data_IF_992597766051
#
_entry.id   IF_992597766051
#
_cell.length_a   1.000
_cell.length_b   1.000
_cell.length_c   1.000
_cell.angle_alpha   90.00
_cell.angle_beta   90.00
_cell.angle_gamma   90.00
#
_symmetry.space_group_name_H-M   'P 1'
#
loop_
_entity.id
_entity.type
_entity.pdbx_description
1 polymer ?
#
# COMPACT_ATOMS: atom_id res chain seq x y z
N UNK A 1 -6.90 22.76 -11.24
CA UNK A 1 -7.78 23.15 -10.04
C UNK A 1 -7.10 22.55 -9.00
N UNK A 2 -7.31 23.99 -8.11
CA UNK A 2 -6.09 23.66 -7.06
C UNK A 2 -7.12 24.07 -5.80
N UNK A 3 -7.39 23.30 -5.42
CA UNK A 3 -8.04 22.45 -3.67
C UNK A 3 -7.52 22.62 -3.00
N UNK A 4 -6.90 23.24 -1.72
CA UNK A 4 -6.73 22.67 -0.28
C UNK A 4 -5.69 21.56 0.44
N UNK A 5 -4.66 21.27 -1.09
CA UNK A 5 -3.36 20.38 -0.45
C UNK A 5 -2.47 21.08 0.85
N UNK A 6 -2.87 22.07 0.75
CA UNK A 6 -1.98 22.56 2.22
C UNK A 6 -1.72 22.04 3.56
N UNK A 7 -3.44 21.48 3.73
CA UNK A 7 -3.09 20.65 5.21
C UNK A 7 -3.33 19.11 4.78
N UNK A 8 -2.66 18.55 3.92
CA UNK A 8 -2.30 17.38 4.27
C UNK A 8 -0.97 17.13 4.56
N UNK A 9 -0.96 16.51 5.86
CA UNK A 9 0.04 15.69 6.41
C UNK A 9 0.64 14.23 6.31
N UNK A 10 -0.07 13.46 5.90
CA UNK A 10 -0.03 11.71 5.26
C UNK A 10 -0.33 12.39 4.09
N UNK A 11 0.63 10.92 3.43
CA UNK A 11 0.23 10.44 1.96
C UNK A 11 0.76 8.80 1.96
N UNK A 12 -0.33 7.85 1.62
CA UNK A 12 -0.12 7.12 0.87
C UNK A 12 0.09 6.90 -0.67
N UNK A 13 1.69 6.54 -1.35
CA UNK A 13 1.95 6.18 -2.55
C UNK A 13 2.05 4.92 -2.71
N UNK A 14 1.64 4.31 -4.08
CA UNK A 14 1.28 2.70 -4.01
C UNK A 14 1.65 2.41 -5.95
N UNK A 15 2.16 1.97 -6.71
CA UNK A 15 2.01 1.09 -7.20
C UNK A 15 1.20 0.12 -7.31
N UNK A 16 -0.13 0.26 -8.45
CA UNK A 16 -1.18 -0.96 -7.85
C UNK A 16 -0.75 -2.05 -8.68
N UNK A 17 0.41 -2.21 -9.77
CA UNK A 17 0.80 -3.07 -10.72
C UNK A 17 1.62 -4.03 -9.37
N UNK A 18 2.74 -3.61 -8.74
CA UNK A 18 3.59 -4.14 -8.09
C UNK A 18 2.54 -4.97 -6.64
N UNK A 19 1.55 -3.85 -6.40
CA UNK A 19 0.70 -4.41 -4.84
C UNK A 19 0.14 -5.73 -5.57
N UNK A 20 -0.84 -5.44 -6.85
CA UNK A 20 -1.11 -6.65 -7.61
C UNK A 20 -0.32 -8.42 -7.50
N UNK A 21 0.97 -7.84 -7.57
CA UNK A 21 1.42 -9.26 -7.93
C UNK A 21 2.15 -9.46 -6.53
N UNK A 22 2.36 -8.50 -5.51
CA UNK A 22 2.56 -9.14 -4.59
C UNK A 22 1.48 -10.18 -3.83
N UNK A 23 0.38 -9.45 -4.37
CA UNK A 23 -1.18 -10.10 -3.92
C UNK A 23 -0.96 -11.26 -4.07
N UNK A 24 -0.89 -11.59 -5.59
CA UNK A 24 -1.05 -12.62 -6.41
C UNK A 24 -0.18 -13.10 -5.82
N UNK A 25 0.97 -13.82 -5.60
CA UNK A 25 1.72 -14.36 -4.58
C UNK A 25 1.58 -15.06 -3.42
N UNK A 26 1.04 -13.67 -2.15
CA UNK A 26 0.47 -14.27 -1.17
C UNK A 26 -0.96 -14.68 -1.49
N UNK A 27 -2.03 -14.32 -1.84
CA UNK A 27 -3.08 -15.11 -2.51
C UNK A 27 -2.91 -16.71 -2.73
N UNK A 28 -1.86 -16.84 -3.87
CA UNK A 28 -1.46 -18.32 -4.24
C UNK A 28 -1.33 -19.44 -3.15
N UNK A 29 -0.10 -18.49 -2.48
CA UNK A 29 0.13 -19.26 -0.99
C UNK A 29 -0.55 -19.84 -0.28
N UNK A 30 -1.30 -18.68 0.12
CA UNK A 30 -2.70 -18.82 1.01
C UNK A 30 -3.84 -20.26 0.53
N UNK A 31 -3.85 -19.89 -0.67
CA UNK A 31 -4.76 -21.10 -1.10
C UNK A 31 -4.48 -22.49 -1.09
N UNK A 32 -3.04 -22.46 -1.49
CA UNK A 32 -2.16 -23.92 -0.82
C UNK A 32 -2.20 -24.54 0.30
N UNK A 33 -2.02 -23.30 0.72
CA UNK A 33 -1.85 -23.84 2.52
C UNK A 33 -3.22 -23.99 2.97
N UNK A 34 -4.31 -23.48 3.05
CA UNK A 34 -5.79 -23.08 3.24
C UNK A 34 -6.85 -24.22 2.71
N UNK A 35 -6.19 -24.97 1.31
CA UNK A 35 -7.11 -25.27 0.55
C UNK A 35 -8.55 -25.07 0.26
N UNK A 36 -8.80 -24.02 0.09
CA UNK A 36 -9.89 -22.75 0.02
C UNK A 36 -9.46 -21.61 -1.13
N UNK A 37 -10.51 -21.06 -2.13
CA UNK A 37 -10.68 -19.49 -2.45
C UNK A 37 -9.52 -18.47 -1.35
N UNK A 38 -8.93 -18.08 -1.94
CA UNK A 38 -9.20 -16.43 -1.07
C UNK A 38 -9.89 -15.09 -1.89
N UNK A 39 -10.03 -14.49 -1.87
CA UNK A 39 -10.52 -13.33 -1.85
C UNK A 39 -9.37 -12.14 -2.47
N UNK A 40 -9.58 -11.15 -3.32
CA UNK A 40 -8.81 -10.31 -3.55
C UNK A 40 -8.51 -9.57 -2.51
N UNK A 41 -7.73 -8.87 -2.41
CA UNK A 41 -7.28 -7.28 -1.39
C UNK A 41 -7.72 -6.51 -1.47
N UNK A 42 -8.77 -6.23 0.07
CA UNK A 42 -9.74 -4.97 -0.04
C UNK A 42 -8.81 -4.41 0.02
N UNK A 43 -8.92 -3.09 -1.11
CA UNK A 43 -7.95 -1.60 -1.09
C UNK A 43 -8.31 -0.83 0.27
N UNK A 44 -9.66 -1.13 0.62
CA UNK A 44 -9.97 -0.21 1.91
C UNK A 44 -9.34 -0.40 3.20
N UNK A 45 -8.91 -1.60 3.62
CA UNK A 45 -8.83 -2.57 4.67
C UNK A 45 -7.26 -2.60 4.01
N UNK A 46 -6.53 -2.65 2.93
CA UNK A 46 -5.12 -2.56 2.50
C UNK A 46 -4.58 -1.42 3.12
N UNK A 47 -5.41 0.08 3.02
CA UNK A 47 -4.85 1.34 2.76
C UNK A 47 -4.60 1.65 4.52
N UNK A 48 -5.86 1.27 5.20
CA UNK A 48 -5.97 1.28 6.88
C UNK A 48 -4.31 0.52 7.00
N UNK A 49 -4.38 -0.92 6.50
CA UNK A 49 -2.93 -1.58 7.09
C UNK A 49 -1.82 -0.80 7.04
N UNK A 50 -1.78 -0.24 5.79
CA UNK A 50 -0.70 0.63 5.15
C UNK A 50 -0.66 1.71 6.17
N UNK A 51 -1.64 2.51 6.57
CA UNK A 51 -1.52 3.97 7.49
C UNK A 51 -0.97 3.39 8.78
N UNK A 52 -1.24 1.97 9.18
CA UNK A 52 -0.89 1.20 10.56
C UNK A 52 0.92 1.06 10.46
N UNK A 53 1.44 0.72 9.18
CA UNK A 53 2.41 0.11 8.98
C UNK A 53 3.45 1.43 8.79
N UNK A 54 2.61 2.42 8.27
CA UNK A 54 3.33 4.01 8.55
C UNK A 54 3.63 4.38 9.83
N UNK A 55 3.13 3.76 10.83
CA UNK A 55 2.87 4.60 11.99
C UNK A 55 2.54 5.89 12.21
N UNK A 56 1.44 6.52 11.08
CA UNK A 56 0.36 7.33 11.40
C UNK A 56 -0.12 7.79 12.08
N UNK A 57 -0.05 9.23 13.06
CA UNK A 57 -0.66 9.33 14.32
C UNK A 57 -2.23 9.38 13.74
N UNK A 58 -2.97 8.77 14.33
CA UNK A 58 -4.55 9.26 14.54
C UNK A 58 -4.67 10.57 14.67
N UNK A 59 -5.44 11.39 13.68
CA UNK A 59 -5.92 12.72 13.54
C UNK A 59 -7.11 12.52 12.85
N UNK A 60 -7.90 13.77 12.97
CA UNK A 60 -9.21 14.13 12.26
C UNK A 60 -8.92 14.47 10.76
N UNK A 61 -7.31 14.76 10.39
CA UNK A 61 -7.16 15.12 9.56
C UNK A 61 -6.66 13.95 8.16
N UNK A 62 -7.65 14.20 6.87
CA UNK A 62 -7.15 13.30 5.91
C UNK A 62 -5.99 12.66 5.53
N UNK A 63 -6.30 11.46 5.83
CA UNK A 63 -4.65 10.27 4.70
C UNK A 63 -5.10 10.47 3.39
N UNK A 64 -4.11 11.14 2.66
CA UNK A 64 -4.53 11.45 0.97
C UNK A 64 -3.49 9.88 -0.08
N UNK A 65 -4.48 9.26 -0.21
CA UNK A 65 -3.40 7.68 -0.79
C UNK A 65 -4.01 8.61 -2.58
N UNK A 66 -2.70 8.19 -3.26
CA UNK A 66 -2.38 7.84 -4.38
C UNK A 66 -1.92 6.63 -5.04
N UNK A 67 -2.92 6.56 -6.06
CA UNK A 67 -2.84 4.93 -6.50
C UNK A 67 -2.46 5.12 -8.06
N UNK A 68 -0.57 4.66 -8.28
CA UNK A 68 -0.52 4.84 -9.60
C UNK A 68 -1.42 3.66 -10.70
N UNK A 69 -2.09 3.89 -11.60
CA UNK A 69 -2.83 3.41 -12.32
C UNK A 69 -2.08 2.99 -13.92
N UNK A 70 -1.90 1.91 -14.49
CA UNK A 70 -1.60 1.81 -16.00
C UNK A 70 -2.87 1.97 -16.81
N UNK A 71 -3.05 2.93 -18.03
CA UNK A 71 -3.92 3.19 -18.44
C UNK A 71 -4.04 2.48 -19.53
N UNK A 72 -3.54 1.49 -20.13
CA UNK A 72 -2.98 0.30 -21.07
C UNK A 72 -3.78 -1.01 -20.34
N UNK A 73 -3.95 -1.13 -19.12
CA UNK A 73 -3.62 -2.24 -18.26
C UNK A 73 -4.91 -2.24 -17.22
N UNK A 74 -6.02 -3.50 -17.20
CA UNK A 74 -6.28 -3.63 -15.97
C UNK A 74 -5.53 -4.00 -14.82
N UNK A 75 -4.73 -3.20 -14.12
CA UNK A 75 -3.50 -3.42 -13.50
C UNK A 75 -4.15 -3.80 -11.75
N UNK A 76 -5.50 -4.82 -11.78
CA UNK A 76 -6.09 -4.48 -10.93
C UNK A 76 -6.33 -5.89 -10.08
N UNK A 77 -5.78 -6.67 -11.24
CA UNK A 77 -5.65 -8.13 -10.42
C UNK A 77 -5.80 -8.74 -9.19
N UNK A 78 -6.29 -9.26 -8.41
CA UNK A 78 -6.26 -9.51 -7.06
C UNK A 78 -6.18 -8.17 -6.21
N UNK A 79 -7.20 -7.13 -6.72
CA UNK A 79 -7.08 -6.01 -6.00
C UNK A 79 -8.99 -6.11 -5.74
N UNK A 80 -9.24 -5.91 -5.32
CA UNK A 80 -11.13 -4.82 -4.76
C UNK A 80 -11.24 -3.71 -4.72
N UNK A 81 -11.74 -2.64 -4.99
CA UNK A 81 -11.98 -1.44 -4.71
C UNK A 81 -13.25 -1.07 -4.16
N UNK A 82 -14.00 -2.19 -3.84
CA UNK A 82 -14.80 -2.45 -3.12
C UNK A 82 -16.17 -0.59 -2.52
N UNK A 83 -16.79 -0.12 -3.50
CA UNK A 83 -16.95 1.20 -3.65
C UNK A 83 -16.06 2.47 -3.14
N UNK A 84 -14.91 2.32 -3.83
CA UNK A 84 -13.66 3.58 -4.46
C UNK A 84 -13.75 3.38 -6.17
N UNK A 85 -14.63 4.31 -6.66
CA UNK A 85 -14.75 4.80 -7.96
C UNK A 85 -13.07 4.97 -8.48
N UNK A 86 -13.15 4.01 -9.19
CA UNK A 86 -11.68 4.27 -10.62
C UNK A 86 -11.69 5.32 -11.05
N UNK A 87 -10.87 6.04 -11.42
CA UNK A 87 -10.71 7.27 -11.83
C UNK A 87 -11.71 9.12 -11.32
N UNK A 88 -12.18 8.26 -10.40
CA UNK A 88 -12.47 9.73 -9.07
C UNK A 88 -12.17 9.67 -8.33
N UNK A 89 -12.13 11.09 -7.63
CA UNK A 89 -11.40 11.39 -6.41
C UNK A 89 -12.59 10.52 -5.13
N UNK A 90 -12.43 9.56 -4.30
CA UNK A 90 -13.43 8.73 -3.27
C UNK A 90 -12.58 9.25 -1.92
N UNK A 91 -13.77 9.56 -1.22
CA UNK A 91 -13.57 9.65 0.35
C UNK A 91 -14.53 8.35 1.04
N UNK A 92 -13.69 8.38 2.46
CA UNK A 92 -13.84 6.91 3.06
C UNK A 92 -13.68 7.09 4.70
N UNK A 93 -14.19 6.68 5.49
CA UNK A 93 -13.39 6.38 6.39
C UNK A 93 -13.23 4.68 7.12
N UNK A 94 -12.39 4.27 7.24
CA UNK A 94 -11.81 3.18 7.80
C UNK A 94 -10.84 2.77 8.93
N UNK A 95 -11.82 2.12 9.64
CA UNK A 95 -11.10 2.32 11.37
C UNK A 95 -10.97 3.60 12.07
N UNK A 96 -9.75 3.87 12.42
CA UNK A 96 -9.41 5.51 12.83
C UNK A 96 -9.06 6.54 11.78
N UNK A 97 -8.87 5.88 10.62
CA UNK A 97 -9.01 6.84 9.54
C UNK A 97 -9.67 7.79 8.56
N UNK A 98 -9.22 8.77 8.08
CA UNK A 98 -10.04 9.22 6.50
C UNK A 98 -9.52 9.13 5.79
N UNK A 99 -10.04 8.43 4.96
CA UNK A 99 -9.11 8.87 3.49
C UNK A 99 -9.57 9.34 2.39
N UNK A 100 -8.86 10.31 1.63
CA UNK A 100 -9.09 11.17 0.58
C UNK A 100 -7.94 9.78 -0.36
N UNK A 101 -8.88 9.26 -1.40
CA UNK A 101 -8.44 8.63 -2.64
C UNK A 101 -8.23 9.66 -4.32
N UNK A 102 -7.03 9.19 -4.74
CA UNK A 102 -7.22 9.62 -6.13
C UNK A 102 -6.28 8.54 -6.91
N UNK A 103 -6.20 8.70 -7.90
CA UNK A 103 -5.31 7.72 -9.06
C UNK A 103 -4.63 8.28 -9.99
N UNK A 104 -3.50 8.10 -9.85
CA UNK A 104 -2.71 8.69 -11.54
C UNK A 104 -2.26 8.09 -11.84
N UNK A 105 -3.18 8.36 -13.34
CA UNK A 105 -2.68 7.22 -14.61
C UNK A 105 -1.24 7.87 -15.03
N UNK A 106 -0.88 6.56 -15.92
CA UNK A 106 0.59 7.03 -16.11
C UNK A 106 0.44 5.69 -17.61
N UNK A 107 1.09 6.47 -18.75
CA UNK A 107 1.54 5.16 -19.91
C UNK A 107 3.16 5.40 -19.94
N UNK A 108 3.45 3.79 -19.71
CA UNK A 108 4.97 3.18 -19.92
C UNK A 108 5.37 2.92 -18.53
N UNK A 109 6.02 3.57 -17.83
CA UNK A 109 6.98 2.57 -17.44
C UNK A 109 6.26 3.14 -16.02
N UNK A 110 6.07 2.07 -15.17
CA UNK A 110 5.35 2.51 -13.63
C UNK A 110 6.41 2.77 -12.60
N UNK A 111 7.65 2.69 -12.90
CA UNK A 111 8.98 3.43 -12.37
C UNK A 111 9.00 5.14 -12.02
N UNK A 112 8.73 5.25 -13.66
CA UNK A 112 8.80 6.51 -14.08
C UNK A 112 7.89 7.24 -13.40
N UNK A 113 6.57 6.74 -13.46
CA UNK A 113 5.39 7.38 -12.86
C UNK A 113 5.52 7.37 -11.38
N UNK A 114 5.95 6.52 -10.60
CA UNK A 114 6.23 6.50 -9.58
C UNK A 114 7.12 7.71 -8.53
N UNK A 115 8.54 7.55 -9.17
CA UNK A 115 9.28 8.61 -9.26
C UNK A 115 8.57 10.40 -9.02
N UNK A 116 8.23 10.25 -10.49
CA UNK A 116 7.56 11.24 -10.87
C UNK A 116 6.60 11.88 -9.69
N UNK A 117 5.69 11.31 -9.37
CA UNK A 117 4.31 11.35 -8.40
C UNK A 117 5.14 11.16 -7.23
N UNK A 118 6.11 10.68 -7.10
CA UNK A 118 6.86 10.99 -5.46
C UNK A 118 7.21 12.42 -5.26
N UNK A 119 7.83 12.67 -6.41
CA UNK A 119 8.58 14.06 -6.58
C UNK A 119 7.38 15.29 -6.39
N UNK A 120 6.50 15.20 -7.07
CA UNK A 120 5.15 15.95 -6.67
C UNK A 120 4.29 15.80 -5.40
N UNK A 121 4.29 15.15 -5.30
CA UNK A 121 3.94 14.96 -3.55
C UNK A 121 4.60 15.74 -2.69
N UNK A 122 5.88 15.66 -2.86
CA UNK A 122 7.29 16.23 -1.61
C UNK A 122 7.51 17.74 -2.13
N UNK A 123 7.05 18.07 -3.35
CA UNK A 123 7.03 19.64 -3.80
C UNK A 123 6.07 20.42 -3.63
N UNK A 124 4.57 19.54 -3.79
CA UNK A 124 3.42 20.81 -4.08
C UNK A 124 2.31 20.41 -2.72
N UNK A 125 3.05 19.52 -1.62
CA UNK A 125 2.54 19.45 -0.20
C UNK A 125 3.22 19.82 0.83
N UNK A 126 3.44 20.95 1.05
CA UNK A 126 4.85 22.06 1.72
C UNK A 126 4.58 21.21 3.26
N UNK A 127 2.69 20.53 3.79
CA UNK A 127 2.64 20.38 4.93
C UNK A 127 3.08 18.64 5.25
N UNK A 128 3.15 18.15 4.39
CA UNK A 128 3.46 16.59 4.77
C UNK A 128 5.07 16.29 5.15
N UNK A 129 4.29 15.26 6.76
CA UNK A 129 5.01 15.11 6.96
C UNK A 129 5.17 13.73 7.37
N UNK A 130 4.53 12.97 6.65
CA UNK A 130 4.17 11.34 6.79
C UNK A 130 4.15 10.76 5.45
N UNK A 131 4.94 10.06 4.74
CA UNK A 131 4.56 9.16 3.56
C UNK A 131 4.68 7.57 3.71
N UNK A 132 4.42 6.78 2.95
CA UNK A 132 4.01 5.42 3.29
C UNK A 132 4.35 5.11 1.67
N UNK A 133 5.26 4.07 1.26
CA UNK A 133 5.15 4.04 -0.30
C UNK A 133 5.57 2.75 -0.52
N UNK A 134 4.75 2.43 -1.91
CA UNK A 134 4.68 1.16 -2.27
C UNK A 134 5.28 0.67 -3.34
N UNK A 135 6.86 1.63 -4.03
CA UNK A 135 7.13 1.11 -5.35
C UNK A 135 7.19 -0.49 -5.84
N UNK A 136 7.01 -0.21 -7.10
CA UNK A 136 7.60 -1.70 -7.59
C UNK A 136 8.94 -1.99 -7.35
N UNK A 137 9.19 -3.29 -7.77
CA UNK A 137 10.37 -3.85 -7.05
C UNK A 137 11.84 -3.26 -7.40
N UNK A 138 12.35 -3.20 -8.69
CA UNK A 138 13.25 -2.46 -9.18
C UNK A 138 13.53 -1.51 -9.10
N UNK A 139 12.65 -0.37 -8.44
CA UNK A 139 12.83 0.74 -7.62
C UNK A 139 12.74 1.02 -6.42
N UNK A 140 12.41 0.13 -6.00
CA UNK A 140 12.32 0.19 -4.30
C UNK A 140 13.19 0.65 -3.75
N UNK A 141 14.62 -0.20 -3.67
CA UNK A 141 15.67 0.44 -3.07
C UNK A 141 15.95 1.75 -3.32
N UNK A 142 16.19 2.10 -4.75
CA UNK A 142 16.12 3.62 -4.85
C UNK A 142 15.41 4.59 -4.48
N UNK A 143 13.59 4.54 -4.49
CA UNK A 143 12.76 5.07 -4.19
C UNK A 143 13.08 5.51 -2.59
N UNK A 144 13.84 4.09 -1.70
CA UNK A 144 14.07 4.37 -0.51
C UNK A 144 15.37 5.02 -0.32
N UNK A 145 16.07 5.74 -0.49
CA UNK A 145 17.24 5.86 -0.77
C UNK A 145 16.80 7.98 -0.44
N UNK A 146 16.19 7.91 -1.57
CA UNK A 146 15.63 9.26 -1.79
C UNK A 146 14.64 9.73 -0.72
N UNK A 147 13.89 9.03 -0.06
CA UNK A 147 13.00 9.44 0.85
C UNK A 147 14.24 9.50 2.36
N UNK A 148 15.25 8.46 2.16
CA UNK A 148 16.05 8.59 3.46
C UNK A 148 17.23 10.16 3.73
N UNK A 149 17.11 10.84 2.19
CA UNK A 149 18.03 12.13 2.11
C UNK A 149 17.30 13.16 2.91
N UNK A 150 15.42 12.96 2.61
CA UNK A 150 14.34 14.19 3.12
C UNK A 150 13.97 14.21 4.23
N UNK A 151 14.80 14.74 5.16
CA UNK A 151 15.28 14.94 6.68
C UNK A 151 13.90 15.16 7.58
N UNK A 152 12.87 15.94 6.30
CA UNK A 152 11.25 16.42 7.19
C UNK A 152 10.59 15.71 7.35
N UNK A 153 10.57 14.55 6.35
CA UNK A 153 10.05 13.69 6.05
C UNK A 153 9.82 12.46 6.35
N UNK A 154 8.29 12.04 7.21
CA UNK A 154 9.19 10.37 8.05
C UNK A 154 8.35 9.70 7.05
N UNK A 155 9.13 8.82 6.59
CA UNK A 155 8.74 7.84 4.79
C UNK A 155 8.65 6.55 5.32
N UNK A 156 7.96 5.83 5.49
CA UNK A 156 7.89 3.89 5.54
C UNK A 156 7.45 3.83 3.90
N UNK A 157 8.61 2.75 4.00
CA UNK A 157 8.99 1.84 2.40
C UNK A 157 8.33 0.65 2.90
N UNK A 158 7.28 -0.24 2.15
CA UNK A 158 6.54 -1.33 2.30
C UNK A 158 7.28 -2.23 0.80
N UNK A 159 7.72 -3.07 1.28
CA UNK A 159 8.47 -4.72 0.18
C UNK A 159 8.52 -5.58 0.64
N UNK A 160 8.57 -6.38 0.03
CA UNK A 160 8.76 -8.05 -0.20
C UNK A 160 10.20 -8.60 0.32
N UNK A 161 10.96 -7.53 0.22
CA UNK A 161 12.15 -7.66 0.60
C UNK A 161 13.05 -6.72 1.70
N UNK A 162 13.96 -7.17 2.19
CA UNK A 162 14.53 -6.11 2.98
C UNK A 162 14.77 -5.01 2.74
N UNK A 163 14.72 -3.67 2.80
CA UNK A 163 15.95 -2.70 1.93
C UNK A 163 17.20 -2.62 2.97
N UNK A 164 18.12 -1.85 2.43
CA UNK A 164 19.47 -1.32 2.81
C UNK A 164 19.14 -0.21 2.75
N UNK A 165 19.74 0.04 3.80
CA UNK A 165 20.30 1.90 4.62
C UNK A 165 19.27 2.11 5.88
N UNK A 166 19.73 3.23 5.80
CA UNK A 166 18.12 3.85 7.25
C UNK A 166 17.65 5.17 7.16
N UNK A 167 17.23 6.12 7.99
CA UNK A 167 16.20 7.02 7.60
C UNK A 167 15.23 6.99 7.15
N UNK A 168 14.43 5.63 6.88
CA UNK A 168 13.14 6.06 6.81
C UNK A 168 12.40 4.47 7.40
N UNK A 169 11.51 3.95 7.40
CA UNK A 169 11.19 2.69 8.08
C UNK A 169 10.86 1.80 7.22
N UNK A 170 10.78 0.91 7.15
CA UNK A 170 10.40 -0.65 6.63
C UNK A 170 9.86 -1.15 7.07
N UNK A 171 8.58 -2.06 6.89
CA UNK A 171 7.62 -3.13 7.16
C UNK A 171 7.83 -3.75 5.84
N UNK A 172 7.43 -5.24 6.31
CA UNK A 172 7.07 -6.06 5.28
C UNK A 172 5.52 -5.70 4.40
N UNK A 173 5.21 -5.80 3.14
CA UNK A 173 3.94 -5.56 2.54
C UNK A 173 2.91 -6.45 2.37
N UNK A 174 3.94 -8.22 2.70
CA UNK A 174 3.26 -9.04 3.41
C UNK A 174 2.20 -8.93 3.83
N UNK A 175 2.35 -8.47 5.13
CA UNK A 175 1.63 -8.40 6.60
C UNK A 175 0.15 -7.09 5.77
N UNK A 176 0.15 -5.93 5.39
CA UNK A 176 -0.90 -5.03 5.16
C UNK A 176 -1.24 -5.86 4.22
N UNK A 177 -0.92 -7.12 3.09
CA UNK A 177 -1.87 -7.76 2.72
C UNK A 177 -2.28 -8.56 2.94
N UNK A 178 -1.86 -9.73 3.87
CA UNK A 178 -2.69 -10.70 4.74
C UNK A 178 -3.69 -10.42 5.22
N UNK A 179 -3.52 -8.99 6.03
CA UNK A 179 -4.85 -8.49 6.78
C UNK A 179 -6.05 -7.99 5.88
N UNK A 180 -5.56 -7.70 4.80
CA UNK A 180 -7.01 -7.49 3.21
C UNK A 180 -7.05 -8.04 3.01
N UNK A 181 -6.87 -9.23 2.58
CA UNK A 181 -7.27 -10.63 2.33
C UNK A 181 -8.26 -11.33 3.10
N UNK A 182 -8.16 -11.07 4.36
CA UNK A 182 -9.26 -11.42 5.38
C UNK A 182 -8.71 -13.00 6.13
N UNK A 183 -7.38 -13.22 6.17
CA UNK A 183 -7.18 -14.58 6.37
C UNK A 183 -6.70 -14.17 7.64
N UNK A 184 -6.96 -15.10 8.89
CA UNK A 184 -6.87 -14.80 10.35
C UNK A 184 -5.88 -15.78 10.16
N UNK A 185 -4.95 -15.23 11.80
CA UNK A 185 -4.06 -16.49 12.24
C UNK A 185 -4.53 -17.38 12.80
N UNK A 186 -5.71 -17.48 13.27
CA UNK A 186 -6.47 -19.31 13.55
C UNK A 186 -6.29 -20.03 12.05
N UNK A 187 -6.84 -19.58 10.91
CA UNK A 187 -6.47 -20.17 10.09
C UNK A 187 -5.45 -20.89 9.82
N UNK A 188 -4.52 -20.06 10.05
CA UNK A 188 -2.54 -20.56 9.87
C UNK A 188 -2.32 -21.27 10.80
N UNK A 189 -3.22 -21.41 12.01
CA UNK A 189 -2.47 -22.42 13.31
C UNK A 189 -3.32 -23.42 12.91
N UNK A 190 -4.83 -23.88 12.45
CA UNK A 190 -5.57 -24.84 12.17
C UNK A 190 -5.06 -25.67 11.47
N UNK A 191 -4.22 -25.51 10.57
CA UNK A 191 -3.78 -25.50 9.54
C UNK A 191 -1.72 -26.24 9.56
N UNK A 192 -1.63 -25.93 10.46
CA UNK A 192 0.06 -25.72 11.00
C UNK A 192 0.01 -27.29 12.02
N UNK A 193 -1.18 -27.87 12.50
CA UNK A 193 -0.92 -28.80 13.57
C UNK A 193 -1.34 -29.90 12.57
N UNK A 194 -0.14 -31.22 12.24
CA UNK A 194 -0.60 -32.87 12.28
C UNK A 194 -1.29 -33.28 13.13
N UNK A 195 -2.71 -32.73 12.76
CA UNK A 195 -2.89 -34.44 13.42
C UNK A 195 -2.66 -35.99 13.89
N UNK A 196 -2.26 -35.61 14.92
CA UNK A 196 -1.09 -37.15 15.73
C UNK A 196 -2.35 -37.82 16.23
N UNK A 197 -2.41 -38.78 14.54
CA UNK A 197 -3.55 -40.25 14.51
C UNK A 197 -3.19 -40.51 16.01
N UNK A 198 -4.71 -40.45 16.49
CA UNK A 198 -4.47 -41.23 17.81
C UNK A 198 -4.84 -42.58 17.78
N UNK A 199 -4.10 -43.43 18.56
CA UNK A 199 -3.79 -44.93 18.15
C UNK A 199 -5.47 -45.89 18.18
#
# INVERSE_FOLDING_TARGET
MYMDNKNIKRAILVDTAALSEAAFDIIVNFERMLNRRIPDVDIKRWLYAAACDGKFVVSDEEVYAVLLKEKAKHSYRNLNFNGIVIDEESRFSCGDFNFRVDFAEYEGSSDHAFMETLEKLMTELPGLEEIVCVPGEDICQYAARILSEHRRLRATVLSMESLRGGGFGQEYLSCSISYALGVTDREIESNGTPVEDEM
#
